data_IF_260399817274
#
_entry.id   IF_260399817274
#
_cell.length_a   1.000
_cell.length_b   1.000
_cell.length_c   1.000
_cell.angle_alpha   90.00
_cell.angle_beta   90.00
_cell.angle_gamma   90.00
#
_symmetry.space_group_name_H-M   'P 1'
#
loop_
_entity.id
_entity.type
_entity.pdbx_description
1 polymer ?
#
# COMPACT_ATOMS: atom_id res chain seq x y z
N UNK A 1 -8.24 -22.59 2.25
CA UNK A 1 -7.71 -22.84 3.56
C UNK A 1 -5.90 -22.08 3.24
N UNK A 2 -5.71 -21.13 3.94
CA UNK A 2 -4.33 -20.63 2.98
C UNK A 2 -3.19 -21.43 3.99
N UNK A 3 -2.10 -21.91 3.37
CA UNK A 3 -1.20 -23.23 4.28
C UNK A 3 -0.23 -21.82 4.80
N UNK A 4 -0.02 -21.99 5.83
CA UNK A 4 0.53 -21.45 6.72
C UNK A 4 1.55 -21.54 6.68
N UNK A 5 2.47 -22.58 5.78
CA UNK A 5 3.80 -22.88 5.69
C UNK A 5 3.91 -22.59 4.36
N UNK A 6 3.45 -22.02 3.47
CA UNK A 6 3.99 -21.41 2.31
C UNK A 6 4.81 -20.03 3.09
N UNK A 7 5.89 -20.32 2.09
CA UNK A 7 6.83 -18.67 2.13
C UNK A 7 6.43 -17.25 1.83
N UNK A 8 5.25 -17.89 0.90
CA UNK A 8 4.53 -16.63 0.13
C UNK A 8 3.01 -15.97 1.08
N UNK A 9 2.67 -16.76 1.84
CA UNK A 9 1.92 -16.29 3.23
C UNK A 9 2.66 -15.66 3.92
N UNK A 10 3.99 -15.89 4.54
CA UNK A 10 4.27 -14.94 5.44
C UNK A 10 4.58 -13.08 4.68
N UNK A 11 4.82 -13.14 3.39
CA UNK A 11 5.13 -12.30 2.60
C UNK A 11 3.89 -11.28 2.14
N UNK A 12 2.70 -11.70 2.60
CA UNK A 12 1.58 -11.59 2.29
C UNK A 12 1.02 -10.76 3.31
N UNK A 13 1.84 -11.50 4.64
CA UNK A 13 1.51 -10.69 6.01
C UNK A 13 1.93 -9.71 6.55
N UNK A 14 3.04 -9.44 5.83
CA UNK A 14 4.41 -8.84 5.73
C UNK A 14 3.44 -7.13 5.15
N UNK A 15 3.09 -7.50 3.73
CA UNK A 15 2.79 -6.45 3.12
C UNK A 15 1.58 -6.12 3.67
N UNK A 16 0.41 -7.06 4.42
CA UNK A 16 -1.11 -6.58 5.12
C UNK A 16 -0.06 -5.31 6.39
N UNK A 17 0.87 -5.94 6.68
CA UNK A 17 1.47 -5.04 7.70
C UNK A 17 2.06 -3.72 7.83
N UNK A 18 2.60 -3.89 6.21
CA UNK A 18 2.64 -2.30 6.09
C UNK A 18 1.98 -1.79 5.78
N UNK A 19 0.56 -2.43 5.02
CA UNK A 19 -0.44 -1.61 4.79
C UNK A 19 -1.47 -1.01 5.66
N UNK A 20 -1.73 -1.93 6.62
CA UNK A 20 -2.12 -1.65 8.15
C UNK A 20 -1.22 -0.35 9.31
N UNK A 21 0.13 -0.15 8.95
CA UNK A 21 0.99 0.60 9.34
C UNK A 21 0.67 2.35 8.57
N UNK A 22 0.33 2.09 7.44
CA UNK A 22 -0.42 3.52 6.58
C UNK A 22 -1.54 4.18 7.35
N UNK A 23 -2.24 2.72 7.20
CA UNK A 23 -4.19 2.93 7.50
C UNK A 23 -4.50 3.90 8.49
N UNK A 24 -4.08 4.21 9.88
CA UNK A 24 -4.12 5.28 10.44
C UNK A 24 -3.86 7.06 10.14
N UNK A 25 -3.03 6.95 9.21
CA UNK A 25 -2.68 8.29 9.05
C UNK A 25 -3.25 8.94 7.67
N UNK A 26 -3.76 7.72 6.58
CA UNK A 26 -4.75 8.11 5.72
C UNK A 26 -5.92 8.39 6.47
N UNK A 27 -6.64 7.98 7.17
CA UNK A 27 -7.78 7.94 8.18
C UNK A 27 -7.95 9.57 8.55
N UNK A 28 -6.84 9.64 9.59
CA UNK A 28 -7.13 11.13 10.22
C UNK A 28 -6.34 11.79 9.23
N UNK A 29 -5.75 12.30 7.92
CA UNK A 29 -5.86 13.08 7.17
C UNK A 29 -7.03 13.20 6.61
N UNK A 30 -7.84 12.35 6.44
CA UNK A 30 -8.83 11.95 5.60
C UNK A 30 -10.40 12.63 6.31
N UNK A 31 -10.44 12.37 7.89
CA UNK A 31 -11.30 13.08 9.16
C UNK A 31 -11.11 14.44 9.49
N UNK A 32 -9.67 14.89 9.05
CA UNK A 32 -9.99 15.82 9.66
C UNK A 32 -9.76 17.09 8.09
N UNK A 33 -9.71 16.57 7.14
CA UNK A 33 -9.65 16.90 5.45
C UNK A 33 -8.99 18.20 5.33
N UNK A 34 -7.56 17.79 5.94
CA UNK A 34 -6.40 18.07 5.71
C UNK A 34 -5.08 17.34 4.64
N UNK A 35 -4.10 18.04 4.81
CA UNK A 35 -3.10 17.37 3.67
C UNK A 35 -2.50 16.92 4.91
N UNK A 36 -1.25 16.02 4.16
CA UNK A 36 -0.47 15.08 4.92
C UNK A 36 0.88 15.72 4.98
N UNK A 37 1.18 16.08 6.59
CA UNK A 37 2.46 16.64 6.60
C UNK A 37 3.93 16.24 5.98
N UNK A 38 5.15 17.09 6.65
CA UNK A 38 5.92 16.46 5.99
C UNK A 38 6.62 15.28 6.20
N UNK A 39 6.82 15.04 7.77
CA UNK A 39 6.59 13.91 8.27
C UNK A 39 5.86 12.80 8.36
N UNK A 40 4.80 12.80 7.81
CA UNK A 40 3.54 11.75 7.56
C UNK A 40 3.93 11.27 5.71
N UNK A 41 4.16 12.11 5.36
CA UNK A 41 4.02 11.97 3.73
C UNK A 41 5.41 11.28 3.69
N UNK A 42 7.08 11.39 4.13
CA UNK A 42 8.15 10.70 4.00
C UNK A 42 7.71 9.80 4.93
N UNK A 43 7.02 9.14 5.82
CA UNK A 43 6.74 7.98 6.48
C UNK A 43 6.09 6.67 5.42
N UNK A 44 5.10 7.52 4.93
CA UNK A 44 4.12 6.83 4.11
C UNK A 44 4.86 6.18 2.98
N UNK A 45 5.81 7.20 2.28
CA UNK A 45 6.82 6.94 1.04
C UNK A 45 7.95 5.89 1.27
N UNK A 46 8.22 5.82 2.82
CA UNK A 46 9.21 4.74 3.28
C UNK A 46 8.29 3.32 3.20
N UNK A 47 7.02 3.45 3.43
CA UNK A 47 6.39 2.05 3.67
C UNK A 47 6.08 1.71 2.42
N UNK A 48 6.12 2.92 1.13
CA UNK A 48 5.48 2.47 0.32
C UNK A 48 7.00 1.56 -1.07
N UNK A 49 8.09 2.14 -0.71
CA UNK A 49 9.22 1.69 -1.00
C UNK A 49 9.85 0.25 -0.26
N UNK A 50 9.24 -0.17 0.80
CA UNK A 50 9.14 -1.21 1.14
C UNK A 50 8.26 -2.30 0.43
N UNK A 51 7.25 -2.02 0.17
CA UNK A 51 5.93 -2.90 -0.20
C UNK A 51 6.38 -2.75 -1.81
N UNK A 52 7.27 -1.88 -2.41
CA UNK A 52 8.08 -2.20 -3.74
C UNK A 52 8.85 -3.38 -3.86
N UNK A 53 9.38 -3.21 -2.88
CA UNK A 53 10.57 -4.21 -2.69
C UNK A 53 10.39 -5.65 -2.38
N UNK A 54 9.20 -5.21 -1.62
CA UNK A 54 8.67 -7.05 -1.53
C UNK A 54 7.95 -7.51 -2.39
N UNK A 55 6.87 -6.64 -3.07
CA UNK A 55 6.83 -7.05 -5.00
C UNK A 55 7.64 -7.53 -5.77
N UNK A 56 8.44 -6.41 -5.81
CA UNK A 56 10.12 -7.14 -6.47
C UNK A 56 10.68 -8.42 -6.11
N UNK A 57 10.99 -8.88 -4.73
CA UNK A 57 11.49 -10.08 -4.49
C UNK A 57 10.71 -11.22 -4.44
N UNK A 58 9.42 -10.92 -3.59
CA UNK A 58 8.76 -12.44 -3.46
C UNK A 58 7.20 -12.37 -4.31
N UNK A 59 6.88 -11.24 -5.52
CA UNK A 59 5.23 -11.59 -5.74
C UNK A 59 5.94 -11.30 -7.55
N UNK A 60 7.16 -11.79 -7.72
CA UNK A 60 7.60 -11.90 -8.79
C UNK A 60 7.54 -10.47 -9.86
N UNK A 61 7.36 -9.12 -9.23
CA UNK A 61 7.45 -7.99 -9.62
C UNK A 61 6.16 -7.81 -10.71
N UNK A 62 4.88 -8.17 -9.89
CA UNK A 62 3.56 -7.66 -10.53
C UNK A 62 3.00 -6.11 -10.90
N UNK A 63 3.17 -6.36 -12.28
CA UNK A 63 2.88 -4.85 -12.84
C UNK A 63 2.15 -4.26 -11.75
N UNK A 64 0.85 -5.17 -11.67
CA UNK A 64 -0.60 -4.16 -11.10
C UNK A 64 -0.04 -3.80 -9.54
N UNK A 65 0.51 -4.26 -8.57
CA UNK A 65 0.73 -4.27 -7.55
C UNK A 65 1.91 -2.74 -7.48
N UNK A 66 2.59 -3.27 -8.51
CA UNK A 66 4.00 -1.42 -8.95
C UNK A 66 2.87 -0.53 -9.25
N UNK A 67 2.11 -0.64 -10.26
CA UNK A 67 0.82 0.43 -10.44
C UNK A 67 0.20 0.91 -9.61
N UNK A 68 -0.30 0.20 -8.20
CA UNK A 68 -1.16 0.60 -7.37
C UNK A 68 -0.67 1.52 -6.26
N UNK A 69 0.86 0.68 -5.92
CA UNK A 69 2.18 1.67 -5.01
C UNK A 69 2.14 3.23 -6.05
N UNK A 70 2.40 2.96 -7.07
CA UNK A 70 3.06 3.71 -8.04
C UNK A 70 1.90 5.04 -7.73
N UNK A 71 0.81 4.48 -8.32
CA UNK A 71 -0.35 5.73 -8.31
C UNK A 71 -0.64 6.58 -6.21
N UNK A 72 -0.87 5.54 -5.69
CA UNK A 72 -0.63 6.19 -4.22
C UNK A 72 0.80 6.96 -3.92
N UNK A 73 1.98 6.39 -4.65
CA UNK A 73 3.24 7.07 -3.94
C UNK A 73 2.94 8.59 -5.16
N UNK A 74 2.26 8.97 -5.91
CA UNK A 74 2.44 10.10 -7.33
C UNK A 74 1.06 11.25 -6.39
N UNK A 75 0.14 10.48 -5.82
CA UNK A 75 -0.86 11.19 -4.88
C UNK A 75 -0.26 12.15 -3.68
N UNK A 76 0.66 11.52 -2.83
CA UNK A 76 1.42 11.69 -2.58
C UNK A 76 2.44 13.15 -2.30
N UNK A 77 3.29 12.61 -3.14
CA UNK A 77 4.20 13.64 -4.02
C UNK A 77 3.69 14.67 -4.35
N UNK A 78 2.57 14.79 -5.16
CA UNK A 78 1.59 15.83 -6.09
C UNK A 78 0.40 16.58 -4.89
N UNK A 79 0.50 16.28 -4.04
CA UNK A 79 -0.30 16.24 -2.72
C UNK A 79 -1.95 16.75 -3.02
N UNK A 80 -2.62 16.11 -3.82
CA UNK A 80 -3.91 15.35 -3.51
C UNK A 80 -4.77 15.41 -2.48
N UNK A 81 -5.44 15.65 -3.07
CA UNK A 81 -6.78 15.83 -1.47
C UNK A 81 -6.77 14.54 -0.93
N UNK A 82 -7.01 14.51 0.32
CA UNK A 82 -6.96 13.28 0.82
C UNK A 82 -8.15 12.43 0.49
N UNK A 83 -9.22 12.44 0.04
CA UNK A 83 -10.10 11.95 -0.24
C UNK A 83 -9.27 11.15 -1.50
N UNK A 84 -8.35 11.45 -2.83
CA UNK A 84 -8.11 10.72 -4.06
C UNK A 84 -7.17 9.96 -3.38
N UNK A 85 -6.22 10.25 -2.68
CA UNK A 85 -5.27 9.19 -1.74
C UNK A 85 -5.62 8.53 -1.25
N UNK A 86 -6.70 8.57 -0.61
CA UNK A 86 -7.63 7.73 0.26
C UNK A 86 -7.74 6.41 -0.61
N UNK A 87 -8.47 6.66 -2.03
CA UNK A 87 -9.07 6.01 -2.76
C UNK A 87 -7.71 5.23 -3.60
N UNK A 88 -6.84 6.05 -3.90
CA UNK A 88 -6.16 4.85 -4.06
C UNK A 88 -5.15 4.01 -3.07
N UNK A 89 -5.41 4.56 -1.93
CA UNK A 89 -4.64 3.14 -1.24
C UNK A 89 -6.00 2.48 -0.64
N UNK A 90 -7.05 2.68 -1.48
CA UNK A 90 -7.98 1.62 -1.11
C UNK A 90 -7.83 0.51 -2.40
N UNK A 91 -7.38 1.44 -3.80
CA UNK A 91 -6.82 0.76 -4.81
C UNK A 91 -5.65 -0.49 -4.62
N UNK A 92 -4.65 -0.28 -3.37
CA UNK A 92 -3.55 -0.75 -2.99
C UNK A 92 -3.85 -2.09 -2.31
N UNK A 93 -5.22 -1.57 -1.06
CA UNK A 93 -4.90 -3.17 -0.35
C UNK A 93 -6.36 -3.79 -0.68
N UNK A 94 -7.67 -3.13 -1.48
CA UNK A 94 -8.64 -4.14 -1.41
C UNK A 94 -8.99 -4.44 -2.97
N UNK A 95 -7.89 -4.07 -4.01
CA UNK A 95 -8.33 -4.22 -5.14
C UNK A 95 -8.14 -6.02 -5.25
N UNK A 96 -8.91 -6.67 -6.20
CA UNK A 96 -8.94 -7.91 -6.21
C UNK A 96 -7.60 -8.20 -7.38
N UNK A 97 -6.45 -8.56 -7.82
CA UNK A 97 -6.00 -9.30 -8.67
C UNK A 97 -4.11 -8.42 -8.95
N UNK A 98 -4.25 -7.18 -8.19
CA UNK A 98 -3.81 -5.79 -7.56
C UNK A 98 -2.90 -5.49 -6.72
N UNK A 99 -3.31 -6.36 -5.39
CA UNK A 99 -3.26 -6.09 -4.22
C UNK A 99 -2.37 -7.21 -3.53
N UNK A 100 -1.35 -7.62 -2.58
CA UNK A 100 -0.45 -8.24 -2.26
C UNK A 100 -1.69 -9.59 -1.91
N UNK A 101 -2.76 -9.46 -0.68
CA UNK A 101 -3.86 -10.39 -0.54
C UNK A 101 -4.15 -11.88 -1.80
N UNK A 102 -4.70 -10.60 -2.95
CA UNK A 102 -4.68 -11.71 -4.27
C UNK A 102 -3.98 -12.44 -4.93
N UNK A 103 -2.75 -12.54 -4.45
CA UNK A 103 -1.59 -12.76 -5.58
C UNK A 103 -1.63 -14.51 -5.69
N UNK A 104 -2.51 -15.27 -4.80
CA UNK A 104 -2.59 -16.48 -4.75
C UNK A 104 -3.91 -17.60 -5.09
N UNK A 105 -5.34 -16.61 -5.62
CA UNK A 105 -6.45 -16.84 -5.77
C UNK A 105 -6.22 -17.06 -7.54
#
# INVERSE_FOLDING_TARGET
MLDLNDPQTRHIFEAAKLEDEMRPFLVAVRKENRKLEEGEESQIIAILHKLDTLNQQHFQSSEGTQKTIDRLRKSILKKEDANTTWNHFLELAETEGENFGTWMI
#
